data_IF_375052358892
#
_entry.id   IF_375052358892
#
_cell.length_a   1.000
_cell.length_b   1.000
_cell.length_c   1.000
_cell.angle_alpha   90.00
_cell.angle_beta   90.00
_cell.angle_gamma   90.00
#
_symmetry.space_group_name_H-M   'P 1'
#
loop_
_entity.id
_entity.type
_entity.pdbx_description
1 polymer ?
#
# COMPACT_ATOMS: atom_id res chain seq x y z
N UNK A 1 -35.50 -15.73 -3.94
CA UNK A 1 -34.02 -16.52 -3.04
C UNK A 1 -32.86 -15.47 -4.22
N UNK A 2 -33.36 -14.23 -4.76
CA UNK A 2 -32.09 -13.53 -5.69
C UNK A 2 -31.50 -12.41 -4.88
N UNK A 3 -32.03 -12.20 -3.77
CA UNK A 3 -31.21 -10.91 -3.31
C UNK A 3 -29.84 -11.17 -2.59
N UNK A 4 -29.70 -12.14 -2.32
CA UNK A 4 -28.14 -12.50 -1.79
C UNK A 4 -27.10 -13.04 -3.21
N UNK A 5 -27.63 -13.25 -4.40
CA UNK A 5 -26.71 -13.71 -5.41
C UNK A 5 -26.73 -12.21 -5.67
N UNK A 6 -27.19 -10.99 -5.75
CA UNK A 6 -26.55 -9.43 -5.86
C UNK A 6 -25.72 -8.84 -4.97
N UNK A 7 -25.92 -9.35 -3.73
CA UNK A 7 -25.24 -8.25 -2.60
C UNK A 7 -24.32 -9.50 -2.82
N UNK A 8 -23.76 -10.97 -3.61
CA UNK A 8 -22.66 -11.58 -3.20
C UNK A 8 -21.75 -10.60 -4.69
N UNK A 9 -22.85 -10.48 -5.57
CA UNK A 9 -21.79 -9.88 -6.93
C UNK A 9 -21.57 -8.32 -6.71
N UNK A 10 -22.32 -7.44 -5.53
CA UNK A 10 -21.68 -6.48 -5.42
C UNK A 10 -20.40 -6.33 -4.51
N UNK A 11 -20.54 -7.31 -3.37
CA UNK A 11 -19.38 -7.63 -2.50
C UNK A 11 -17.95 -7.95 -3.40
N UNK A 12 -18.43 -8.84 -4.43
CA UNK A 12 -17.13 -9.25 -5.10
C UNK A 12 -16.30 -8.08 -5.81
N UNK A 13 -17.41 -7.38 -6.80
CA UNK A 13 -16.99 -6.11 -7.65
C UNK A 13 -16.50 -5.07 -6.79
N UNK A 14 -16.92 -4.73 -5.20
CA UNK A 14 -16.39 -3.85 -4.53
C UNK A 14 -15.01 -4.47 -3.88
N UNK A 15 -14.60 -5.44 -3.83
CA UNK A 15 -13.56 -6.15 -3.03
C UNK A 15 -12.31 -6.34 -4.50
N UNK A 16 -12.62 -6.47 -6.01
CA UNK A 16 -11.77 -6.16 -6.93
C UNK A 16 -11.48 -4.62 -7.41
N UNK A 17 -12.07 -3.76 -6.87
CA UNK A 17 -12.00 -2.60 -6.90
C UNK A 17 -10.91 -2.16 -5.48
N UNK A 18 -11.34 -2.15 -4.28
CA UNK A 18 -10.23 -2.08 -3.42
C UNK A 18 -8.76 -2.29 -3.63
N UNK A 19 -8.40 -3.69 -4.35
CA UNK A 19 -7.36 -4.60 -4.34
C UNK A 19 -6.84 -3.80 -5.47
N UNK A 20 -7.35 -3.52 -6.37
CA UNK A 20 -6.88 -2.67 -7.59
C UNK A 20 -6.14 -1.09 -7.34
N UNK A 21 -7.28 -0.18 -6.28
CA UNK A 21 -6.79 0.59 -5.82
C UNK A 21 -5.38 0.80 -4.69
N UNK A 22 -5.24 -0.42 -3.77
CA UNK A 22 -4.44 -0.72 -2.67
C UNK A 22 -3.06 -1.29 -3.85
N UNK A 23 -3.57 -1.87 -4.82
CA UNK A 23 -2.64 -1.90 -5.57
C UNK A 23 -2.12 -0.95 -6.47
N UNK A 24 -2.29 0.45 -7.01
CA UNK A 24 -2.03 1.21 -7.12
C UNK A 24 -1.00 2.50 -6.34
N UNK A 25 -1.57 2.48 -5.38
CA UNK A 25 -0.68 2.77 -4.19
C UNK A 25 0.40 2.34 -3.99
N UNK A 26 0.32 1.36 -3.48
CA UNK A 26 1.77 0.40 -3.04
C UNK A 26 2.90 0.45 -4.05
N UNK A 27 2.30 0.66 -5.60
CA UNK A 27 3.26 1.00 -7.12
C UNK A 27 4.08 2.03 -6.75
N UNK A 28 3.14 3.46 -6.36
CA UNK A 28 3.12 4.96 -6.33
C UNK A 28 4.14 5.21 -5.70
N UNK A 29 4.23 4.58 -4.24
CA UNK A 29 4.72 4.42 -2.95
C UNK A 29 6.76 3.55 -3.15
N UNK A 30 6.05 2.74 -4.14
CA UNK A 30 7.96 1.85 -4.68
C UNK A 30 8.17 2.73 -5.86
N UNK A 31 7.94 3.27 -6.84
CA UNK A 31 8.25 4.37 -8.03
C UNK A 31 9.05 5.53 -7.02
N UNK A 32 8.56 6.28 -5.74
CA UNK A 32 8.90 6.95 -5.11
C UNK A 32 10.16 6.68 -4.58
N UNK A 33 10.32 5.19 -3.81
CA UNK A 33 11.33 4.89 -3.26
C UNK A 33 12.42 4.64 -4.12
N UNK A 34 12.41 3.86 -5.07
CA UNK A 34 13.12 4.32 -6.38
C UNK A 34 13.56 5.07 -6.92
N UNK A 35 12.68 6.35 -7.40
CA UNK A 35 13.25 7.04 -7.84
C UNK A 35 14.17 7.93 -6.38
N UNK A 36 13.80 8.10 -5.56
CA UNK A 36 14.65 8.89 -4.26
C UNK A 36 16.02 8.10 -3.87
N UNK A 37 15.73 6.78 -3.69
CA UNK A 37 16.75 5.74 -2.98
C UNK A 37 17.73 4.57 -3.73
N UNK A 38 17.07 4.45 -4.90
CA UNK A 38 17.59 3.58 -6.09
C UNK A 38 17.60 1.87 -5.52
N UNK A 39 18.41 1.39 -5.50
CA UNK A 39 18.74 0.10 -5.50
C UNK A 39 18.84 -0.20 -3.85
N UNK A 40 19.03 0.44 -2.68
CA UNK A 40 18.86 0.31 -1.46
C UNK A 40 17.04 0.03 -1.10
N UNK A 41 16.31 0.47 -2.23
CA UNK A 41 14.99 0.48 -1.61
C UNK A 41 14.18 -0.55 -1.83
N UNK A 42 14.87 -1.66 -2.36
CA UNK A 42 14.05 -2.95 -3.28
C UNK A 42 13.69 -3.45 -2.05
N UNK A 43 14.32 -3.96 -1.41
CA UNK A 43 13.78 -4.71 0.03
C UNK A 43 12.32 -4.18 0.80
N UNK A 44 12.35 -2.56 0.43
CA UNK A 44 11.36 -1.83 1.16
C UNK A 44 10.36 -1.81 -0.04
N UNK A 45 10.34 -1.89 -0.95
CA UNK A 45 9.49 -2.12 -1.89
C UNK A 45 8.69 -3.56 -2.14
N UNK A 46 9.52 -4.47 -1.72
CA UNK A 46 8.65 -5.97 -1.63
C UNK A 46 8.10 -5.81 -0.01
N UNK A 47 8.27 -5.19 0.95
CA UNK A 47 7.79 -5.26 1.66
C UNK A 47 6.16 -4.59 1.53
N UNK A 48 6.46 -3.19 1.25
CA UNK A 48 5.21 -2.58 0.66
C UNK A 48 4.04 -3.24 -0.13
N UNK A 49 4.56 -3.87 -1.08
CA UNK A 49 3.85 -4.61 -1.98
C UNK A 49 3.09 -5.87 -1.35
N UNK A 50 3.61 -6.01 -0.09
CA UNK A 50 2.48 -7.08 0.45
C UNK A 50 1.55 -6.31 1.40
N UNK A 51 1.72 -5.20 1.87
CA UNK A 51 0.34 -4.07 2.17
C UNK A 51 -0.58 -4.33 1.30
N UNK A 52 -1.76 -4.83 1.76
CA UNK A 52 -3.17 -5.02 1.05
C UNK A 52 -4.47 -3.97 1.56
N UNK A 53 -4.08 -2.91 2.56
CA UNK A 53 -4.50 -2.33 3.51
C UNK A 53 -4.42 -0.88 3.26
N UNK A 54 -5.82 -0.33 2.51
CA UNK A 54 -5.87 0.98 1.54
C UNK A 54 -5.51 1.97 2.42
N UNK A 55 -6.23 1.81 3.49
CA UNK A 55 -6.17 3.09 4.36
C UNK A 55 -4.61 2.76 5.23
N UNK A 56 -3.80 2.05 5.09
CA UNK A 56 -1.96 1.77 5.91
C UNK A 56 -1.48 2.33 4.70
N UNK A 57 -2.31 1.92 3.68
CA UNK A 57 -0.41 2.64 2.17
C UNK A 57 -1.50 4.24 2.06
N UNK A 58 -2.56 4.52 2.36
CA UNK A 58 -2.96 6.01 2.33
C UNK A 58 -1.83 6.77 3.37
N UNK A 59 -1.78 6.20 4.79
CA UNK A 59 -1.10 6.84 5.50
C UNK A 59 -0.02 7.10 4.93
N UNK A 60 1.30 6.01 4.56
CA UNK A 60 2.19 6.32 3.98
C UNK A 60 2.39 7.03 3.22
N UNK A 61 1.43 7.04 1.82
CA UNK A 61 1.32 8.06 1.33
C UNK A 61 1.67 9.53 1.33
N UNK A 62 0.97 9.68 2.52
CA UNK A 62 0.67 10.94 3.01
C UNK A 62 2.33 11.40 3.42
N UNK A 63 3.06 10.73 4.02
CA UNK A 63 4.08 10.83 5.07
C UNK A 63 5.76 10.26 4.58
N UNK A 64 5.67 9.74 3.21
CA UNK A 64 6.42 8.88 2.91
C UNK A 64 7.25 10.47 2.15
N UNK A 65 6.80 11.30 1.63
CA UNK A 65 7.02 12.71 0.57
C UNK A 65 7.88 13.70 1.87
N UNK A 66 7.91 13.90 3.24
CA UNK A 66 8.52 14.38 4.01
C UNK A 66 9.44 13.80 4.95
N UNK A 67 9.80 12.28 4.73
CA UNK A 67 10.92 11.82 5.48
C UNK A 67 11.91 12.31 4.51
N UNK A 68 12.88 12.62 5.82
CA UNK A 68 14.70 12.79 5.30
C UNK A 68 15.28 12.09 4.43
N UNK A 69 15.94 10.98 5.22
CA UNK A 69 15.92 9.78 4.45
C UNK A 69 15.56 8.53 4.46
N UNK A 70 16.22 7.26 3.97
CA UNK A 70 16.38 5.86 3.65
C UNK A 70 15.36 5.10 4.88
N UNK A 71 16.05 5.74 6.18
CA UNK A 71 16.18 5.02 7.53
C UNK A 71 14.86 5.21 8.27
N UNK A 72 14.52 6.59 8.23
CA UNK A 72 12.84 7.19 8.25
C UNK A 72 11.98 6.79 7.10
N UNK A 73 12.38 6.62 6.02
CA UNK A 73 11.33 5.92 5.22
C UNK A 73 10.65 4.38 5.55
N UNK A 74 12.21 3.98 5.76
CA UNK A 74 12.05 2.28 6.34
C UNK A 74 11.41 2.37 7.35
N UNK A 75 11.48 2.91 8.56
CA UNK A 75 10.51 3.26 9.79
C UNK A 75 9.37 3.27 9.70
N UNK A 76 8.87 4.14 9.08
CA UNK A 76 7.64 4.58 8.86
C UNK A 76 6.84 3.06 7.96
N UNK A 77 7.31 2.71 7.25
CA UNK A 77 6.21 1.70 6.62
C UNK A 77 6.59 0.23 8.02
N UNK A 78 7.84 0.05 8.59
CA UNK A 78 7.43 -0.82 9.21
C UNK A 78 6.64 -0.69 10.30
N UNK A 79 6.90 0.91 10.88
CA UNK A 79 5.79 1.09 12.34
C UNK A 79 4.27 0.40 11.96
N UNK A 80 3.75 0.58 10.35
CA UNK A 80 2.41 0.35 10.01
C UNK A 80 2.56 -1.19 9.42
N UNK A 81 3.40 -1.79 9.48
CA UNK A 81 3.13 -3.51 9.63
C UNK A 81 3.51 -4.14 10.69
N UNK A 82 4.40 -3.43 11.69
CA UNK A 82 4.27 -4.43 13.37
C UNK A 82 2.81 -3.79 13.82
N UNK A 83 2.52 -2.32 13.78
CA UNK A 83 1.08 -1.88 14.23
C UNK A 83 -0.59 -2.79 13.70
N UNK A 84 -0.10 -3.84 13.47
CA UNK A 84 -1.41 -4.79 12.90
C UNK A 84 -1.75 -5.90 13.47
#
# INVERSE_FOLDING_TARGET
MVRWLFLLERRKGQNSLSAAEAKGKAETICQYLEVRFGIESQALQEKVRTIRDLKVLGRITNKIFVVANFDEASALVEDYLVSR
#
